data_IF_557135469783
#
_entry.id   IF_557135469783
#
_cell.length_a   1.000
_cell.length_b   1.000
_cell.length_c   1.000
_cell.angle_alpha   90.00
_cell.angle_beta   90.00
_cell.angle_gamma   90.00
#
_symmetry.space_group_name_H-M   'P 1'
#
loop_
_entity.id
_entity.type
_entity.pdbx_description
1 polymer ?
#
# COMPACT_ATOMS: atom_id res chain seq x y z
N UNK A 1 -13.00 5.69 -17.60
CA UNK A 1 -12.26 6.57 -17.36
C UNK A 1 -10.89 6.00 -17.25
N UNK A 2 -9.74 5.98 -17.58
CA UNK A 2 -8.08 5.36 -17.58
C UNK A 2 -7.36 6.13 -16.41
N UNK A 3 -7.12 5.39 -15.56
CA UNK A 3 -6.03 5.82 -14.33
C UNK A 3 -4.54 5.60 -14.66
N UNK A 4 -3.78 6.46 -14.15
CA UNK A 4 -2.22 6.12 -14.43
C UNK A 4 -1.75 5.72 -12.61
N UNK A 5 -1.71 4.28 -12.34
CA UNK A 5 -0.94 4.22 -11.56
C UNK A 5 0.60 4.68 -11.06
N UNK A 6 0.78 5.33 -9.92
CA UNK A 6 2.01 6.17 -9.23
C UNK A 6 3.32 5.33 -8.39
N UNK A 7 3.40 4.31 -9.15
CA UNK A 7 4.39 3.51 -8.23
C UNK A 7 5.64 3.02 -9.38
N UNK A 8 6.75 2.77 -8.88
CA UNK A 8 7.93 2.68 -8.98
C UNK A 8 7.90 0.71 -8.58
N UNK A 9 7.32 0.42 -7.57
CA UNK A 9 7.37 -1.00 -6.79
C UNK A 9 6.35 -2.45 -7.50
N UNK A 10 7.22 -2.91 -8.55
CA UNK A 10 6.68 -3.56 -9.33
C UNK A 10 5.74 -4.71 -8.26
N UNK A 11 5.81 -4.75 -7.15
CA UNK A 11 5.23 -5.76 -6.39
C UNK A 11 3.90 -5.22 -6.55
N UNK A 12 3.78 -4.23 -6.10
CA UNK A 12 3.07 -3.08 -5.56
C UNK A 12 1.66 -2.94 -6.59
N UNK A 13 2.81 -2.30 -7.81
CA UNK A 13 2.06 -2.35 -9.10
C UNK A 13 0.78 -3.99 -9.41
N UNK A 14 1.59 -4.67 -8.92
CA UNK A 14 0.86 -6.41 -9.57
C UNK A 14 -0.48 -6.34 -8.64
N UNK A 15 -0.05 -6.00 -7.20
CA UNK A 15 -1.08 -5.94 -6.34
C UNK A 15 -2.68 -4.87 -6.42
N UNK A 16 -2.32 -3.70 -6.79
CA UNK A 16 -3.02 -2.63 -7.53
C UNK A 16 -3.82 -3.25 -8.53
N UNK A 17 -3.43 -3.81 -9.75
CA UNK A 17 -3.81 -4.06 -10.55
C UNK A 17 -4.64 -4.68 -10.25
N UNK A 18 -3.99 -5.74 -10.20
CA UNK A 18 -5.17 -7.41 -9.80
C UNK A 18 -6.48 -6.78 -8.74
N UNK A 19 -6.50 -6.27 -7.51
CA UNK A 19 -7.58 -5.62 -7.16
C UNK A 19 -8.41 -4.57 -8.06
N UNK A 20 -7.74 -3.36 -8.22
CA UNK A 20 -8.45 -2.50 -9.57
C UNK A 20 -9.00 -2.92 -10.56
N UNK A 21 -8.87 -3.74 -11.22
CA UNK A 21 -9.44 -4.39 -12.17
C UNK A 21 -10.96 -5.20 -12.30
N UNK A 22 -11.28 -6.46 -11.24
CA UNK A 22 -12.73 -6.80 -10.35
C UNK A 22 -13.02 -5.31 -9.94
N UNK A 23 -12.91 -4.64 -9.74
CA UNK A 23 -13.59 -3.48 -9.46
C UNK A 23 -14.03 -2.19 -10.46
N UNK A 24 -13.41 -2.84 -11.61
CA UNK A 24 -14.05 -1.86 -12.69
C UNK A 24 -13.48 -0.71 -12.83
N UNK A 25 -11.72 -0.44 -12.26
CA UNK A 25 -11.27 0.76 -12.51
C UNK A 25 -10.40 0.46 -13.95
N UNK A 26 -10.15 0.83 -14.68
CA UNK A 26 -9.25 0.76 -15.74
C UNK A 26 -7.81 1.49 -15.35
N UNK A 27 -6.70 1.19 -15.31
CA UNK A 27 -5.56 1.66 -14.46
C UNK A 27 -4.46 1.04 -15.26
N UNK A 28 -3.10 1.73 -15.16
CA UNK A 28 -2.13 1.60 -16.02
C UNK A 28 -1.18 1.68 -15.38
N UNK A 29 0.30 1.33 -15.32
CA UNK A 29 1.66 1.76 -14.81
C UNK A 29 1.80 3.60 -15.34
N UNK A 30 2.35 4.15 -15.10
CA UNK A 30 2.88 5.10 -15.99
C UNK A 30 3.91 4.78 -17.18
N UNK A 31 4.83 3.90 -17.11
CA UNK A 31 5.23 3.20 -18.14
C UNK A 31 4.72 2.56 -19.43
N UNK A 32 3.52 1.30 -18.89
CA UNK A 32 2.49 1.69 -20.26
C UNK A 32 1.80 2.89 -20.90
N UNK A 33 1.61 3.75 -19.86
CA UNK A 33 1.25 5.30 -20.41
C UNK A 33 2.21 5.78 -21.04
N UNK A 34 3.42 5.44 -21.50
CA UNK A 34 4.75 5.99 -21.99
C UNK A 34 5.69 7.29 -21.62
N UNK A 35 5.34 7.01 -19.81
CA UNK A 35 5.76 8.02 -19.07
C UNK A 35 6.77 7.91 -18.30
N UNK A 36 7.95 8.02 -18.43
CA UNK A 36 8.99 7.76 -16.99
C UNK A 36 8.56 9.19 -16.14
N UNK A 37 7.93 8.59 -14.82
CA UNK A 37 7.87 9.68 -13.55
C UNK A 37 9.38 9.93 -12.50
N UNK A 38 10.51 9.05 -13.06
CA UNK A 38 11.64 9.07 -12.45
C UNK A 38 11.84 8.70 -10.64
N UNK A 39 12.04 9.19 -10.26
CA UNK A 39 12.27 8.75 -8.27
C UNK A 39 11.58 10.38 -7.74
N UNK A 40 10.46 9.81 -7.76
CA UNK A 40 9.56 11.03 -6.83
C UNK A 40 10.28 10.62 -5.58
N UNK A 41 10.64 12.01 -5.07
CA UNK A 41 11.24 11.88 -3.35
C UNK A 41 9.76 12.34 -2.48
N UNK A 42 9.55 11.08 -1.54
CA UNK A 42 8.39 10.95 -0.57
C UNK A 42 9.32 11.62 0.24
N UNK A 43 8.89 13.08 1.28
CA UNK A 43 8.98 14.06 1.88
C UNK A 43 8.42 14.38 3.01
N UNK A 44 6.96 13.42 2.69
CA UNK A 44 5.93 13.43 3.71
C UNK A 44 6.28 12.87 5.21
N UNK A 45 5.74 13.36 5.76
CA UNK A 45 5.85 13.03 7.11
C UNK A 45 4.48 11.41 7.54
N UNK A 46 3.60 11.32 6.68
CA UNK A 46 2.26 10.83 6.78
C UNK A 46 2.51 9.90 5.55
N UNK A 47 1.85 8.42 5.78
CA UNK A 47 1.53 7.79 4.10
C UNK A 47 0.36 8.70 3.11
N UNK A 48 -0.14 9.73 3.72
CA UNK A 48 -1.01 10.30 3.13
C UNK A 48 -0.57 11.32 2.16
N UNK A 49 0.37 11.82 2.70
CA UNK A 49 1.42 12.89 2.07
C UNK A 49 1.87 12.34 0.87
N UNK A 50 2.70 11.15 1.36
CA UNK A 50 3.70 10.88 0.39
C UNK A 50 2.64 9.70 -1.00
N UNK A 51 1.56 9.49 -0.76
CA UNK A 51 0.51 9.10 -1.64
C UNK A 51 0.17 10.52 -2.67
N UNK A 52 -0.30 11.28 -1.53
CA UNK A 52 -0.38 12.25 -2.49
C UNK A 52 0.49 13.17 -3.52
N UNK A 53 2.01 12.90 -3.04
CA UNK A 53 3.02 13.38 -3.33
C UNK A 53 3.36 12.59 -5.07
N UNK A 54 3.03 10.98 -5.08
CA UNK A 54 3.27 10.64 -5.88
C UNK A 54 2.24 10.43 -7.26
N UNK A 55 0.89 11.09 -6.36
CA UNK A 55 -0.41 10.77 -7.40
C UNK A 55 -0.25 12.17 -8.29
N UNK A 56 0.05 13.17 -7.72
CA UNK A 56 0.40 14.70 -8.15
C UNK A 56 1.05 15.06 -8.85
N UNK A 57 2.65 14.05 -9.16
CA UNK A 57 3.53 13.83 -9.54
C UNK A 57 3.36 13.19 -10.88
N UNK A 58 2.39 11.98 -11.13
CA UNK A 58 1.68 11.54 -11.78
C UNK A 58 0.97 12.27 -13.14
N UNK A 59 0.07 12.96 -12.23
CA UNK A 59 -0.75 13.80 -12.84
C UNK A 59 -0.10 14.90 -13.76
N UNK A 60 0.55 15.47 -13.15
CA UNK A 60 1.50 16.54 -13.69
C UNK A 60 2.55 16.05 -14.76
N UNK A 61 2.71 15.01 -14.69
CA UNK A 61 3.26 14.31 -15.53
C UNK A 61 2.65 13.89 -16.70
N UNK A 62 1.47 13.59 -16.76
CA UNK A 62 0.50 12.81 -17.97
C UNK A 62 -0.82 13.58 -18.24
N UNK A 63 -1.02 14.65 -17.51
CA UNK A 63 -2.11 15.26 -17.91
C UNK A 63 -3.74 13.85 -17.15
N UNK A 64 -3.36 12.84 -16.80
CA UNK A 64 -4.33 11.62 -16.69
C UNK A 64 -4.49 11.76 -15.16
N UNK A 65 -6.17 11.37 -14.84
CA UNK A 65 -6.22 11.17 -13.57
C UNK A 65 -5.47 9.68 -13.17
N UNK A 66 -4.88 10.13 -11.47
CA UNK A 66 -3.65 9.13 -11.24
C UNK A 66 -4.10 8.82 -9.73
N UNK A 67 -3.25 7.19 -9.31
CA UNK A 67 -4.10 6.88 -8.23
C UNK A 67 -2.51 6.84 -7.66
N UNK A 68 -2.06 6.73 -6.59
CA UNK A 68 -0.81 6.37 -5.76
C UNK A 68 -0.99 5.54 -4.31
N UNK A 69 -0.90 4.95 -4.00
CA UNK A 69 -0.41 3.90 -2.39
C UNK A 69 0.92 4.53 -1.56
N UNK A 70 0.96 5.25 -0.73
CA UNK A 70 2.01 4.85 -0.04
C UNK A 70 1.51 4.11 1.30
N UNK A 71 1.93 3.29 1.67
CA UNK A 71 2.11 1.92 2.73
C UNK A 71 3.14 1.30 3.45
N UNK A 72 2.79 1.11 4.76
CA UNK A 72 3.61 0.41 5.90
C UNK A 72 3.45 -0.13 6.87
N UNK A 73 3.66 -0.78 7.64
CA UNK A 73 3.66 -1.68 8.87
C UNK A 73 4.29 -0.68 10.21
N UNK A 74 3.53 -0.51 10.93
CA UNK A 74 3.62 0.27 12.66
C UNK A 74 3.58 -1.16 13.00
N UNK A 75 4.09 -1.08 14.37
CA UNK A 75 4.43 -2.02 15.36
C UNK A 75 4.46 -1.32 16.74
N UNK A 76 3.33 -1.97 17.51
CA UNK A 76 3.16 -0.87 18.61
C UNK A 76 4.49 -0.82 19.65
N UNK A 77 4.92 -2.20 19.97
CA UNK A 77 6.19 -2.32 20.71
C UNK A 77 7.41 -1.88 20.20
N UNK A 78 6.98 -0.65 19.38
CA UNK A 78 8.06 -0.02 18.66
C UNK A 78 7.92 1.13 18.27
N UNK A 79 6.57 1.61 19.11
CA UNK A 79 6.43 3.48 18.72
C UNK A 79 5.76 3.41 17.58
N UNK A 80 5.09 2.28 16.88
CA UNK A 80 4.84 3.06 15.32
C UNK A 80 6.17 2.68 13.92
N UNK A 81 6.74 2.65 14.72
CA UNK A 81 8.12 1.76 13.81
C UNK A 81 7.91 0.97 13.12
N UNK A 82 8.44 0.30 11.50
CA UNK A 82 9.04 1.33 11.03
C UNK A 82 7.97 2.33 10.41
N UNK A 83 6.82 2.20 10.37
CA UNK A 83 5.85 3.12 10.10
C UNK A 83 6.03 3.90 8.92
N UNK A 84 6.09 4.61 8.00
CA UNK A 84 6.26 5.83 6.74
C UNK A 84 8.10 5.13 6.24
N UNK A 85 8.81 4.80 7.15
CA UNK A 85 10.13 4.16 6.48
C UNK A 85 10.19 3.33 6.18
N UNK A 86 8.96 1.81 6.53
CA UNK A 86 8.90 0.70 6.14
C UNK A 86 9.68 0.01 4.69
N UNK A 87 9.49 0.66 3.62
CA UNK A 87 10.05 0.62 2.52
C UNK A 87 11.96 0.44 2.48
N UNK A 88 12.07 1.50 3.66
CA UNK A 88 13.91 1.49 3.94
C UNK A 88 14.21 1.34 5.76
N UNK A 89 13.85 0.21 5.98
CA UNK A 89 13.95 0.10 7.60
C UNK A 89 15.18 -0.12 7.70
N UNK A 90 15.90 -0.71 6.54
CA UNK A 90 17.33 -1.37 7.21
C UNK A 90 18.38 -0.26 5.91
N UNK A 91 17.73 0.48 5.36
CA UNK A 91 18.45 1.41 4.17
C UNK A 91 17.61 0.93 2.17
N UNK A 92 17.83 2.09 1.63
CA UNK A 92 17.55 1.86 0.35
C UNK A 92 17.22 0.67 -0.57
N UNK A 93 18.70 -0.18 -0.20
CA UNK A 93 18.45 -1.27 -0.99
C UNK A 93 18.55 -2.49 -0.30
N UNK A 94 18.16 -2.62 0.94
CA UNK A 94 18.04 -3.33 1.93
C UNK A 94 16.60 -4.32 1.34
N UNK A 95 16.92 -5.89 1.14
CA UNK A 95 16.17 -7.16 1.00
C UNK A 95 14.51 -7.17 1.80
N UNK A 96 13.45 -7.65 1.65
CA UNK A 96 12.66 -8.00 2.54
C UNK A 96 12.80 -8.26 3.45
N UNK A 97 14.24 -9.59 3.44
CA UNK A 97 14.57 -10.53 4.41
C UNK A 97 15.04 -9.91 5.30
N UNK A 98 15.91 -8.84 5.03
CA UNK A 98 16.72 -8.03 5.91
C UNK A 98 16.16 -7.13 6.79
N UNK A 99 14.51 -6.85 6.21
CA UNK A 99 13.98 -5.54 7.00
C UNK A 99 13.51 -6.15 8.26
N UNK A 100 12.84 -7.56 7.78
CA UNK A 100 11.90 -8.18 8.63
C UNK A 100 12.32 -9.14 9.97
N UNK A 101 14.46 -9.98 9.29
CA UNK A 101 15.49 -9.74 10.51
C UNK A 101 15.33 -9.03 11.35
N UNK A 102 15.54 -7.69 10.87
CA UNK A 102 16.18 -6.00 12.23
C UNK A 102 14.30 -6.01 12.92
N UNK A 103 13.63 -6.08 12.05
CA UNK A 103 12.39 -6.14 13.18
C UNK A 103 12.26 -7.23 13.86
N UNK A 104 12.74 -8.44 13.99
CA UNK A 104 11.69 -9.38 14.89
C UNK A 104 13.33 -9.30 16.02
N UNK A 105 14.36 -9.01 15.56
CA UNK A 105 15.88 -8.69 16.37
C UNK A 105 15.28 -7.61 17.63
N UNK A 106 14.66 -6.40 17.29
CA UNK A 106 14.19 -5.30 17.91
C UNK A 106 13.40 -5.83 18.83
N UNK A 107 12.39 -6.16 18.74
CA UNK A 107 11.55 -7.58 19.64
C UNK A 107 11.58 -8.28 19.66
N UNK A 108 12.75 -9.03 19.89
CA UNK A 108 12.97 -9.57 20.51
C UNK A 108 12.67 -9.62 21.96
N UNK A 109 12.25 -11.01 22.87
CA UNK A 109 11.61 -10.51 24.54
C UNK A 109 10.25 -9.91 24.77
N UNK A 110 9.86 -9.06 23.46
CA UNK A 110 8.49 -8.61 23.46
C UNK A 110 7.34 -9.91 23.77
N UNK A 111 6.50 -9.69 24.61
CA UNK A 111 5.36 -10.83 25.20
C UNK A 111 4.20 -10.57 23.98
N UNK A 112 3.62 -12.13 23.59
CA UNK A 112 2.70 -12.11 22.51
C UNK A 112 1.79 -11.13 22.35
N UNK A 113 1.25 -10.78 23.63
CA UNK A 113 -0.18 -9.83 23.82
C UNK A 113 0.79 -7.91 23.32
N UNK A 114 1.55 -8.24 23.06
CA UNK A 114 2.65 -6.59 23.26
C UNK A 114 3.06 -6.39 21.57
N UNK A 115 3.17 -7.78 21.15
CA UNK A 115 3.33 -7.73 19.48
C UNK A 115 2.16 -7.11 18.62
N UNK A 116 1.48 -6.59 18.63
CA UNK A 116 0.36 -6.11 18.04
C UNK A 116 0.93 -5.34 17.11
N UNK A 117 0.65 -5.10 15.95
CA UNK A 117 0.92 -4.37 14.65
C UNK A 117 0.01 -4.21 14.15
N UNK A 118 -0.14 -3.29 12.62
CA UNK A 118 -0.81 -2.93 11.52
C UNK A 118 -0.15 -2.40 10.73
N UNK A 119 -1.18 -2.66 9.01
CA UNK A 119 -0.77 -2.20 7.79
C UNK A 119 -1.20 -1.62 7.62
N UNK A 120 -1.17 0.04 7.34
CA UNK A 120 -1.80 1.33 6.79
C UNK A 120 -1.17 1.02 5.27
N UNK A 121 -2.30 1.42 4.59
CA UNK A 121 -2.05 2.02 3.28
C UNK A 121 -3.31 3.05 3.08
N UNK A 122 -2.57 4.23 2.43
CA UNK A 122 -3.28 5.48 1.94
C UNK A 122 -2.97 5.32 0.47
N UNK A 123 -4.45 5.57 0.06
CA UNK A 123 -4.71 5.89 -1.34
C UNK A 123 -5.10 7.21 -1.58
N UNK A 124 -4.03 7.91 -2.21
CA UNK A 124 -4.69 9.12 -3.16
C UNK A 124 -4.93 9.05 -4.68
N UNK A 125 -5.93 9.64 -4.92
CA UNK A 125 -6.71 9.92 -6.66
C UNK A 125 -6.95 11.07 -6.73
N UNK A 126 -5.86 11.14 -7.96
CA UNK A 126 -5.95 12.75 -8.74
C UNK A 126 -6.85 12.81 -9.60
N UNK A 127 -8.23 13.57 -10.17
CA UNK A 127 -9.28 13.29 -10.81
C UNK A 127 -9.12 14.40 -11.61
N UNK A 128 -8.51 15.54 -11.05
CA UNK A 128 -8.71 16.85 -11.97
C UNK A 128 -7.57 17.69 -10.64
N UNK A 129 -7.82 18.84 -11.52
CA UNK A 129 -6.93 19.54 -10.43
C UNK A 129 -7.66 20.01 -9.28
N UNK A 130 -8.86 20.08 -9.28
CA UNK A 130 -9.66 20.83 -8.33
C UNK A 130 -10.29 19.42 -7.92
N UNK A 131 -9.98 18.31 -7.71
CA UNK A 131 -10.99 17.28 -7.45
C UNK A 131 -9.73 16.18 -7.00
N UNK A 132 -9.71 15.27 -5.73
CA UNK A 132 -8.97 14.48 -5.34
C UNK A 132 -9.88 13.56 -4.36
N UNK A 133 -9.73 12.30 -3.99
CA UNK A 133 -10.12 11.23 -3.17
C UNK A 133 -8.70 10.61 -2.53
N UNK A 134 -8.95 11.18 -0.94
CA UNK A 134 -8.03 9.98 -0.19
C UNK A 134 -8.73 9.13 1.11
N UNK A 135 -8.22 7.84 0.50
CA UNK A 135 -9.03 7.00 1.48
C UNK A 135 -7.79 5.82 2.44
N UNK A 136 -8.13 5.26 3.48
CA UNK A 136 -7.02 4.90 4.07
C UNK A 136 -7.50 3.28 4.25
N UNK A 137 -6.85 2.35 4.45
CA UNK A 137 -7.62 1.11 4.83
C UNK A 137 -6.28 0.55 5.53
N UNK A 138 -6.50 -0.15 7.01
CA UNK A 138 -6.19 -0.32 7.89
C UNK A 138 -6.07 -1.85 8.08
N UNK A 139 -5.27 -2.98 8.15
CA UNK A 139 -5.51 -4.11 8.37
C UNK A 139 -4.46 -4.24 10.04
N UNK A 140 -5.47 -4.77 11.10
CA UNK A 140 -4.67 -5.09 12.54
C UNK A 140 -4.34 -6.67 12.43
N UNK A 141 -3.28 -7.05 12.92
CA UNK A 141 -2.61 -8.35 13.22
C UNK A 141 -1.66 -8.24 14.01
N UNK A 142 -0.64 -9.04 14.22
CA UNK A 142 0.49 -8.92 15.15
C UNK A 142 1.74 -10.17 14.50
N UNK A 143 3.00 -9.73 15.26
CA UNK A 143 4.13 -10.43 14.91
C UNK A 143 4.46 -11.51 15.00
N UNK A 144 4.89 -12.73 14.19
CA UNK A 144 4.91 -13.48 14.50
C UNK A 144 6.33 -13.86 15.29
N UNK A 145 7.10 -14.78 15.44
CA UNK A 145 8.35 -14.48 16.06
C UNK A 145 9.30 -15.38 15.22
N UNK A 146 8.68 -16.13 13.96
CA UNK A 146 9.48 -16.33 13.34
C UNK A 146 8.71 -16.34 11.60
N UNK A 147 9.35 -16.24 10.20
CA UNK A 147 8.70 -15.85 9.15
C UNK A 147 7.93 -17.05 8.87
N UNK A 148 7.08 -16.95 8.28
CA UNK A 148 6.48 -18.01 8.12
C UNK A 148 5.31 -17.65 6.74
N UNK A 149 5.44 -18.62 5.94
CA UNK A 149 4.86 -18.59 4.18
C UNK A 149 6.24 -18.22 3.59
N UNK A 150 6.06 -18.30 2.07
CA UNK A 150 6.84 -18.32 1.03
C UNK A 150 6.24 -16.82 -0.40
N UNK A 151 4.87 -16.55 0.16
CA UNK A 151 4.08 -15.22 -0.72
C UNK A 151 4.71 -14.12 -0.61
N UNK A 152 4.02 -12.74 -1.44
CA UNK A 152 3.82 -11.66 -0.91
C UNK A 152 4.83 -11.39 -1.26
N UNK A 153 5.34 -9.84 -0.05
CA UNK A 153 6.58 -8.88 0.12
C UNK A 153 6.54 -8.23 0.73
N UNK A 154 8.09 -7.69 1.28
CA UNK A 154 7.63 -7.31 2.35
C UNK A 154 7.79 -7.75 3.62
N UNK A 155 7.14 -7.09 4.79
CA UNK A 155 6.77 -7.76 6.01
C UNK A 155 5.83 -8.89 6.08
N UNK A 156 4.93 -9.60 4.85
CA UNK A 156 4.34 -10.71 4.57
C UNK A 156 4.41 -11.58 5.05
N UNK A 157 5.73 -12.12 5.56
CA UNK A 157 6.38 -13.39 6.19
C UNK A 157 5.76 -13.28 7.73
N UNK A 158 5.89 -11.83 8.46
CA UNK A 158 6.41 -12.35 9.79
C UNK A 158 4.44 -11.22 10.46
N UNK A 159 3.74 -10.93 9.72
CA UNK A 159 2.56 -10.10 9.63
C UNK A 159 1.16 -11.10 9.82
N UNK A 160 1.09 -11.62 11.02
CA UNK A 160 -0.31 -12.66 11.33
C UNK A 160 -0.96 -12.17 11.36
N UNK A 161 -2.30 -12.60 10.45
CA UNK A 161 -3.94 -11.85 10.55
C UNK A 161 -4.30 -13.48 10.42
N UNK A 162 -5.56 -13.16 11.72
CA UNK A 162 -6.33 -14.34 11.86
C UNK A 162 -5.85 -15.73 11.79
N UNK A 163 -4.67 -15.76 12.10
CA UNK A 163 -4.03 -16.76 12.65
C UNK A 163 -3.01 -17.93 11.52
N UNK A 164 -2.90 -17.03 10.41
CA UNK A 164 -1.76 -16.97 9.11
C UNK A 164 -1.13 -16.09 8.83
N UNK A 165 0.03 -15.93 8.78
CA UNK A 165 0.65 -14.83 7.92
C UNK A 165 0.44 -14.76 6.76
N UNK A 166 0.58 -13.10 6.22
CA UNK A 166 0.18 -12.77 4.99
C UNK A 166 1.05 -13.23 3.99
N UNK A 167 1.82 -14.21 4.31
CA UNK A 167 2.99 -14.81 2.83
C UNK A 167 2.12 -16.01 3.46
N UNK A 168 1.56 -16.80 3.56
CA UNK A 168 0.77 -18.32 3.74
C UNK A 168 -0.57 -17.89 3.36
N UNK A 169 -0.95 -16.74 2.67
CA UNK A 169 -2.34 -16.83 2.02
C UNK A 169 -2.07 -16.30 0.30
N UNK A 170 -3.12 -17.31 -0.44
CA UNK A 170 -3.23 -16.88 -1.79
C UNK A 170 -3.38 -15.32 -2.07
N UNK A 171 -3.17 -14.64 -3.24
CA UNK A 171 -3.21 -13.63 -3.60
C UNK A 171 -4.42 -12.89 -3.16
N UNK A 172 -5.52 -13.40 -3.43
CA UNK A 172 -6.74 -13.53 -3.76
C UNK A 172 -7.46 -13.50 -2.34
N UNK A 173 -7.16 -14.17 -1.38
CA UNK A 173 -7.00 -14.12 0.15
C UNK A 173 -6.83 -13.07 0.81
N UNK A 174 -5.64 -12.74 0.95
CA UNK A 174 -4.55 -11.37 1.00
C UNK A 174 -5.61 -10.45 0.77
N UNK A 175 -5.87 -9.95 -0.72
CA UNK A 175 -6.78 -8.74 -1.48
C UNK A 175 -7.92 -8.35 -0.33
N UNK A 176 -8.37 -9.57 -0.21
CA UNK A 176 -9.66 -9.57 1.02
C UNK A 176 -9.89 -9.22 2.20
N UNK A 177 -8.44 -9.11 2.73
CA UNK A 177 -8.71 -8.81 4.10
C UNK A 177 -7.54 -8.11 4.70
N UNK A 178 -6.35 -7.09 2.91
CA UNK A 178 -5.22 -6.27 3.35
C UNK A 178 -5.38 -5.07 3.46
N UNK A 179 -4.92 -4.31 3.63
CA UNK A 179 -4.79 -2.79 3.83
C UNK A 179 -4.82 -2.02 2.75
N UNK A 180 -4.57 -2.38 1.54
CA UNK A 180 -4.89 -2.19 0.47
C UNK A 180 -5.93 -2.56 -0.34
N UNK A 181 -6.42 -4.14 -0.19
CA UNK A 181 -7.68 -3.82 -0.22
C UNK A 181 -9.04 -3.45 0.08
N UNK A 182 -8.73 -3.32 1.60
CA UNK A 182 -9.52 -2.39 1.93
C UNK A 182 -10.06 -1.07 1.59
N UNK A 183 -8.79 -0.18 1.38
CA UNK A 183 -8.23 1.26 0.85
C UNK A 183 -9.28 1.01 -0.53
N UNK A 184 -8.73 0.15 -1.47
CA UNK A 184 -8.90 0.94 -2.79
C UNK A 184 -10.76 0.00 -3.06
N UNK A 185 -11.32 -0.70 -2.65
CA UNK A 185 -12.68 -0.94 -2.09
C UNK A 185 -13.65 0.49 -1.80
N UNK A 186 -12.82 1.43 -0.70
CA UNK A 186 -12.95 2.57 -0.28
C UNK A 186 -12.89 3.52 -1.29
N UNK A 187 -11.92 3.19 -2.35
CA UNK A 187 -11.91 4.12 -3.33
C UNK A 187 -12.75 4.05 -4.40
N UNK A 188 -13.34 2.68 -4.94
CA UNK A 188 -14.10 2.63 -5.77
C UNK A 188 -15.48 3.01 -5.12
N UNK A 189 -16.14 3.11 -3.84
CA UNK A 189 -17.59 3.43 -3.25
C UNK A 189 -17.48 4.79 -3.67
N UNK A 190 -16.28 5.32 -3.35
CA UNK A 190 -16.30 7.07 -3.40
C UNK A 190 -16.03 7.34 -5.00
N UNK A 191 -15.58 6.59 -6.02
CA UNK A 191 -15.53 6.96 -7.43
C UNK A 191 -16.79 6.98 -7.89
N UNK A 192 -17.50 5.68 -7.18
CA UNK A 192 -19.12 5.71 -7.80
C UNK A 192 -20.08 6.86 -7.30
N UNK A 193 -19.95 7.38 -6.27
CA UNK A 193 -20.65 8.26 -5.95
C UNK A 193 -20.23 9.67 -6.56
N UNK A 194 -18.98 9.76 -7.09
CA UNK A 194 -18.83 11.05 -7.61
C UNK A 194 -18.92 11.05 -9.14
N UNK A 195 -19.36 9.82 -9.74
CA UNK A 195 -20.17 9.47 -10.88
C UNK A 195 -21.73 10.27 -10.93
N UNK A 196 -21.43 11.65 -11.82
CA UNK A 196 -22.83 11.61 -12.39
C UNK A 196 -23.83 10.49 -12.81
N UNK A 197 -24.97 10.49 -11.72
CA UNK A 197 -25.88 9.21 -12.56
C UNK A 197 -26.54 9.64 -14.15
N UNK A 198 -26.36 9.08 -15.03
CA UNK A 198 -27.31 8.67 -15.88
C UNK A 198 -28.34 9.62 -15.21
N UNK A 199 -29.12 10.84 -16.18
CA UNK A 199 -30.24 11.67 -16.13
C UNK A 199 -31.03 11.15 -17.16
N UNK A 200 -31.72 10.23 -17.06
CA UNK A 200 -32.91 10.12 -17.83
C UNK A 200 -33.03 10.97 -18.27
#
# INVERSE_FOLDING_TARGET
>A
MKFIIATNNAKKLKELERILKPLGIDAVSAKEAGVNLGEVEETGTTFAENAFIKANAAFKATGMPAIADDSGLSVDALDGRPGVYSARYCGENATDEEKYTKLLEEIQGVPDEKRTAHFTSSICCILSDKEKIEVDGICNGTISHTPNGNGGFGYDPIFDCNGKSFAELTAEEKDKISHRGIALRKLQACLLYTSPSPRD
#
